data_IF_863264526686
#
_entry.id   IF_863264526686
#
_cell.length_a   1.000
_cell.length_b   1.000
_cell.length_c   1.000
_cell.angle_alpha   90.00
_cell.angle_beta   90.00
_cell.angle_gamma   90.00
#
_symmetry.space_group_name_H-M   'P 1'
#
loop_
_entity.id
_entity.type
_entity.pdbx_description
1 polymer ?
#
# COMPACT_ATOMS: atom_id res chain seq x y z
N UNK A 1 -1.96 -6.37 6.91
CA UNK A 1 -0.91 -6.73 5.86
C UNK A 1 0.44 -5.50 6.71
N UNK A 2 1.67 -6.19 5.41
CA UNK A 2 3.20 -4.80 6.27
C UNK A 2 2.59 -3.39 5.62
N UNK A 3 2.82 -2.07 6.17
CA UNK A 3 2.76 -0.84 5.31
C UNK A 3 3.68 -1.00 3.98
N UNK A 4 4.98 -1.84 4.06
CA UNK A 4 5.87 -2.00 2.60
C UNK A 4 4.74 -2.79 1.61
N UNK A 5 4.30 -3.48 2.27
CA UNK A 5 3.70 -4.47 1.23
C UNK A 5 2.70 -3.59 0.22
N UNK A 6 1.43 -3.02 1.11
CA UNK A 6 0.58 -2.10 1.15
C UNK A 6 1.66 -1.13 -0.13
N UNK A 7 2.42 -0.50 0.26
CA UNK A 7 2.84 0.68 -0.66
C UNK A 7 3.74 -0.21 -2.09
N UNK A 8 4.12 -1.37 -1.97
CA UNK A 8 4.74 -1.99 -3.16
C UNK A 8 3.16 -2.19 -4.21
N UNK A 9 2.12 -2.35 -3.65
CA UNK A 9 0.72 -3.27 -3.88
C UNK A 9 0.07 -1.54 -4.99
N UNK A 10 0.32 -0.47 -3.74
CA UNK A 10 -0.29 0.72 -4.56
C UNK A 10 0.88 1.10 -5.26
N UNK A 11 1.82 1.38 -5.58
CA UNK A 11 2.76 1.85 -6.18
C UNK A 11 2.51 0.99 -7.49
N UNK A 12 2.22 -0.32 -7.72
CA UNK A 12 2.12 -1.03 -8.84
C UNK A 12 0.66 -0.80 -9.23
N UNK A 13 -0.29 -0.46 -8.65
CA UNK A 13 -1.37 -0.30 -8.97
C UNK A 13 -1.42 1.20 -9.68
N UNK A 14 -0.72 2.02 -9.29
CA UNK A 14 -0.85 3.70 -10.08
C UNK A 14 0.22 3.43 -10.86
N UNK A 15 1.05 2.26 -11.36
CA UNK A 15 1.65 2.42 -12.64
C UNK A 15 0.88 1.39 -13.88
N UNK A 16 -0.11 1.19 -13.85
CA UNK A 16 -0.98 0.05 -14.28
C UNK A 16 -1.97 1.37 -15.50
N UNK A 17 -1.60 2.67 -15.11
CA UNK A 17 -2.51 4.07 -16.09
C UNK A 17 -1.73 4.69 -16.51
N UNK A 18 -1.92 5.40 -17.79
CA UNK A 18 -0.26 6.71 -17.73
C UNK A 18 -1.48 7.45 -17.11
N UNK A 19 -0.69 8.34 -15.90
CA UNK A 19 -1.60 9.08 -14.94
C UNK A 19 -0.29 9.81 -14.71
N UNK A 20 -0.36 11.48 -13.99
CA UNK A 20 1.16 11.64 -13.66
C UNK A 20 2.00 11.77 -12.76
N UNK A 21 3.14 11.95 -12.44
CA UNK A 21 3.67 11.60 -10.63
C UNK A 21 2.86 11.94 -10.07
N UNK A 22 2.42 13.49 -9.60
CA UNK A 22 1.52 13.74 -8.82
C UNK A 22 0.42 12.46 -8.66
N UNK A 23 -0.41 12.18 -9.40
CA UNK A 23 -1.61 11.17 -9.40
C UNK A 23 -1.13 9.77 -8.75
N UNK A 24 0.36 9.25 -9.71
CA UNK A 24 0.65 8.08 -9.14
C UNK A 24 0.96 7.86 -7.26
N UNK A 25 1.31 9.36 -7.09
CA UNK A 25 1.59 9.29 -5.56
C UNK A 25 0.38 9.51 -4.56
N UNK A 26 -0.56 9.88 -5.10
CA UNK A 26 -2.06 9.93 -4.77
C UNK A 26 -2.64 8.30 -4.72
N UNK A 27 -2.61 7.87 -5.78
CA UNK A 27 -2.87 6.92 -5.50
C UNK A 27 -2.19 5.19 -4.54
N UNK A 28 -0.94 5.69 -4.83
CA UNK A 28 0.17 5.12 -4.03
C UNK A 28 -0.31 5.14 -2.21
N UNK A 29 -0.25 6.67 -1.77
CA UNK A 29 -0.87 6.75 -0.66
C UNK A 29 -2.38 6.43 -0.36
N UNK A 30 -2.75 6.05 -0.88
CA UNK A 30 -4.34 5.79 -0.68
C UNK A 30 -4.30 4.06 0.02
N UNK A 31 -3.06 3.63 -0.83
CA UNK A 31 -2.72 2.23 0.02
C UNK A 31 -2.00 2.14 1.01
N UNK A 32 -1.21 3.25 2.00
CA UNK A 32 -0.83 3.01 3.09
C UNK A 32 -1.41 4.39 4.00
N UNK A 33 -2.28 5.45 3.32
CA UNK A 33 -2.36 5.80 3.97
C UNK A 33 -3.29 5.55 5.56
N UNK A 34 -4.00 5.09 5.12
CA UNK A 34 -5.24 4.35 6.48
C UNK A 34 -4.22 3.43 7.74
N UNK A 35 -3.03 3.34 7.10
CA UNK A 35 -2.41 2.46 8.80
C UNK A 35 -1.80 3.64 9.36
N UNK A 36 -1.68 4.92 8.97
CA UNK A 36 -1.35 6.19 10.18
C UNK A 36 -2.58 5.83 11.18
N UNK A 37 -3.61 5.58 11.23
CA UNK A 37 -3.93 5.45 12.23
C UNK A 37 -3.39 4.50 13.59
N UNK A 38 -2.67 3.50 12.84
CA UNK A 38 -1.68 2.69 13.73
C UNK A 38 -0.57 4.04 14.31
N UNK A 39 -0.51 4.81 14.18
CA UNK A 39 0.62 5.83 14.49
C UNK A 39 1.03 5.75 16.48
N UNK A 40 -0.62 5.44 16.79
CA UNK A 40 -0.90 5.75 18.60
C UNK A 40 0.24 4.48 18.81
N UNK A 41 0.92 3.14 18.33
CA UNK A 41 1.96 2.91 18.99
C UNK A 41 3.29 3.19 19.10
N UNK A 42 3.89 4.17 18.95
CA UNK A 42 4.98 4.91 18.87
C UNK A 42 4.55 6.07 20.46
N UNK A 43 2.86 6.60 20.13
CA UNK A 43 3.26 6.85 21.71
C UNK A 43 2.85 6.30 22.94
N UNK A 44 1.93 4.57 22.46
CA UNK A 44 2.31 3.70 23.88
C UNK A 44 3.85 3.38 24.05
N UNK A 45 4.46 2.91 23.04
CA UNK A 45 5.70 2.88 23.56
C UNK A 45 6.65 4.31 24.27
N UNK A 46 6.38 5.08 23.71
CA UNK A 46 7.03 5.50 24.46
C UNK A 46 6.46 6.65 25.88
N UNK A 47 5.39 5.92 25.93
CA UNK A 47 4.42 5.87 27.51
C UNK A 47 5.71 5.15 28.50
N UNK A 48 6.01 4.06 27.95
CA UNK A 48 7.06 2.71 28.34
C UNK A 48 5.94 1.44 28.59
N UNK A 49 4.49 1.81 27.20
CA UNK A 49 3.76 0.81 27.50
C UNK A 49 4.60 -0.80 26.87
N UNK A 50 3.82 -1.96 27.98
CA UNK A 50 4.46 -3.04 27.52
C UNK A 50 3.14 -3.71 26.26
N UNK A 51 3.58 -4.54 25.36
CA UNK A 51 2.77 -5.34 24.37
C UNK A 51 1.40 -5.25 24.69
N UNK A 52 1.12 -5.89 25.82
CA UNK A 52 0.10 -6.29 26.21
C UNK A 52 -0.70 -5.16 26.60
N UNK A 53 -0.11 -3.63 26.74
CA UNK A 53 -1.47 -2.78 27.09
C UNK A 53 -0.77 -1.03 25.95
N UNK A 54 -1.07 -1.94 25.11
CA UNK A 54 -1.11 -0.72 24.06
C UNK A 54 -2.56 -0.10 24.03
N UNK A 55 -2.81 1.23 24.88
CA UNK A 55 -4.51 1.75 24.57
C UNK A 55 -4.75 2.80 23.37
N UNK A 56 -3.29 3.38 23.18
CA UNK A 56 -3.71 4.76 21.99
C UNK A 56 -3.36 3.60 20.56
N UNK A 57 -3.24 3.01 20.25
CA UNK A 57 -3.05 1.37 19.11
C UNK A 57 -4.28 1.06 19.09
N UNK A 58 -4.72 0.18 20.22
CA UNK A 58 -6.07 -0.71 20.54
C UNK A 58 -7.39 -0.06 20.15
N UNK A 59 -7.30 1.20 20.51
CA UNK A 59 -8.69 2.30 20.83
C UNK A 59 -8.44 3.13 19.17
N UNK A 60 -7.60 3.57 18.30
CA UNK A 60 -7.76 4.30 17.09
C UNK A 60 -7.32 3.22 16.36
N UNK A 61 -6.34 2.25 16.60
CA UNK A 61 -6.43 1.43 15.20
C UNK A 61 -7.53 0.87 14.58
N UNK A 62 -7.62 1.28 13.32
CA UNK A 62 -9.00 1.05 12.00
C UNK A 62 -10.13 1.51 12.70
N UNK A 63 -10.20 2.58 13.56
CA UNK A 63 -11.85 3.66 13.90
C UNK A 63 -11.23 4.95 12.79
N UNK A 64 -10.17 5.20 12.10
CA UNK A 64 -9.88 6.54 11.25
C UNK A 64 -9.70 6.34 10.35
N UNK A 65 -8.88 5.76 9.91
CA UNK A 65 -8.24 5.35 8.19
C UNK A 65 -9.09 4.20 7.75
N UNK A 66 -9.63 2.67 8.65
CA UNK A 66 -9.33 2.04 7.50
C UNK A 66 -11.30 1.74 7.51
N UNK A 67 -11.93 3.29 7.03
CA UNK A 67 -12.98 2.79 6.78
C UNK A 67 -14.01 3.58 5.70
N UNK A 68 -15.08 3.68 5.12
CA UNK A 68 -15.40 4.37 3.61
C UNK A 68 -15.73 6.06 3.98
N UNK A 69 -15.42 5.92 4.72
CA UNK A 69 -15.68 7.53 5.18
C UNK A 69 -14.01 7.94 4.82
N UNK A 70 -13.39 7.87 5.48
CA UNK A 70 -12.10 8.34 4.90
C UNK A 70 -11.43 7.97 3.67
N UNK A 71 -11.76 6.90 2.95
CA UNK A 71 -11.85 6.20 1.92
C UNK A 71 -12.41 7.80 0.65
N UNK A 72 -13.87 7.93 0.90
CA UNK A 72 -14.49 8.79 0.47
C UNK A 72 -13.35 10.53 0.31
N UNK A 73 -13.50 10.58 1.57
CA UNK A 73 -12.67 11.73 2.07
C UNK A 73 -10.95 11.56 0.99
N UNK A 74 -10.24 11.01 0.90
CA UNK A 74 -9.27 10.56 0.44
C UNK A 74 -9.43 10.70 -0.96
N UNK A 75 -10.33 10.16 -1.58
CA UNK A 75 -10.70 9.95 -2.85
C UNK A 75 -11.48 11.47 -3.65
N UNK A 76 -12.15 12.33 -2.93
CA UNK A 76 -12.84 13.44 -3.09
C UNK A 76 -11.23 14.39 -3.17
N UNK A 77 -10.12 14.18 -2.20
CA UNK A 77 -9.23 14.80 -2.02
C UNK A 77 -8.20 14.62 -3.59
N UNK A 78 -8.23 13.69 -3.89
CA UNK A 78 -7.72 13.04 -4.83
C UNK A 78 -8.50 13.43 -6.37
N UNK A 79 -9.71 13.75 -6.57
CA UNK A 79 -10.25 14.26 -7.19
C UNK A 79 -9.99 15.77 -7.60
N UNK A 80 -10.27 16.69 -6.93
CA UNK A 80 -9.42 18.21 -6.77
C UNK A 80 -8.53 18.56 -7.46
N UNK A 81 -7.26 17.76 -6.79
CA UNK A 81 -5.75 17.23 -6.97
C UNK A 81 -5.42 17.18 -8.01
N UNK A 82 -6.08 15.89 -8.77
CA UNK A 82 -6.06 14.92 -9.99
C UNK A 82 -6.07 15.97 -11.47
N UNK A 83 -5.15 15.67 -12.58
CA UNK A 83 -5.95 16.16 -13.97
C UNK A 83 -6.36 15.42 -14.57
N UNK A 84 -6.57 14.05 -14.73
CA UNK A 84 -7.32 13.03 -14.80
C UNK A 84 -8.00 12.85 -14.04
N UNK A 85 -8.83 13.39 -13.41
CA UNK A 85 -9.73 13.42 -11.89
C UNK A 85 -10.41 11.90 -11.94
N UNK A 86 -11.36 11.60 -13.00
CA UNK A 86 -11.80 10.48 -13.07
C UNK A 86 -11.54 8.91 -12.85
N UNK A 87 -10.11 8.67 -13.50
CA UNK A 87 -9.26 7.94 -13.39
C UNK A 87 -8.54 8.13 -12.14
N UNK A 88 -8.09 8.78 -12.03
CA UNK A 88 -7.25 8.87 -10.71
C UNK A 88 -8.24 8.57 -8.91
N UNK A 89 -9.43 9.27 -9.22
CA UNK A 89 -10.50 9.10 -8.12
C UNK A 89 -10.64 7.40 -8.12
N UNK A 90 -10.71 6.50 -9.14
CA UNK A 90 -11.25 4.94 -9.18
C UNK A 90 -10.22 4.53 -8.97
N UNK A 91 -8.79 5.05 -9.51
CA UNK A 91 -7.44 4.16 -8.61
C UNK A 91 -7.35 4.63 -7.39
N UNK A 92 -7.95 5.35 -6.86
CA UNK A 92 -7.21 5.65 -5.50
C UNK A 92 -8.68 5.09 -4.89
N UNK A 93 -9.42 4.90 -5.05
CA UNK A 93 -10.28 3.84 -4.93
C UNK A 93 -10.38 2.41 -4.31
N UNK A 94 -9.87 2.00 -6.08
CA UNK A 94 -9.46 0.52 -5.84
C UNK A 94 -8.17 0.81 -5.11
N UNK A 95 -7.08 1.50 -4.96
CA UNK A 95 -6.16 0.92 -4.16
C UNK A 95 -6.19 0.94 -2.98
N UNK A 96 -6.76 1.78 -2.16
CA UNK A 96 -7.95 1.88 -0.56
C UNK A 96 -8.51 0.81 -0.30
N UNK A 97 -9.08 -0.08 -1.07
CA UNK A 97 -10.12 -1.26 -0.88
C UNK A 97 -9.41 -2.52 -1.33
N UNK A 98 -8.16 -2.07 -1.83
CA UNK A 98 -7.14 -3.46 -1.87
C UNK A 98 -6.25 -3.42 -0.82
N UNK A 99 -6.11 -1.96 0.07
CA UNK A 99 -5.49 -1.98 0.71
C UNK A 99 -6.48 -3.10 2.37
N UNK A 100 -7.41 -2.53 2.11
CA UNK A 100 -8.86 -2.93 3.32
C UNK A 100 -8.57 -4.12 2.75
N UNK A 101 -8.73 -5.18 1.75
CA UNK A 101 -9.06 -6.37 1.41
C UNK A 101 -7.71 -6.92 2.03
N UNK A 102 -6.56 -6.64 1.95
CA UNK A 102 -5.28 -7.14 1.98
C UNK A 102 -5.00 -7.21 3.71
N UNK A 103 -5.51 -6.50 4.72
CA UNK A 103 -5.93 -5.89 6.18
C UNK A 103 -6.89 -7.99 6.42
N UNK A 104 -8.00 -7.22 5.56
CA UNK A 104 -9.06 -8.38 6.21
C UNK A 104 -9.12 -9.78 6.15
N UNK A 105 -8.03 -10.33 5.04
CA UNK A 105 -7.20 -11.35 4.71
C UNK A 105 -5.64 -12.07 5.85
N UNK A 106 -5.19 -10.54 5.92
CA UNK A 106 -3.59 -11.19 6.67
C UNK A 106 -3.02 -10.60 7.62
N UNK A 107 -3.97 -9.28 8.90
CA UNK A 107 -3.40 -9.08 9.47
C UNK A 107 -3.90 -9.55 11.16
N UNK A 108 -4.19 -10.88 10.98
CA UNK A 108 -4.38 -11.19 12.18
C UNK A 108 -3.41 -11.11 13.20
N UNK A 109 -4.05 -10.50 14.60
CA UNK A 109 -2.96 -10.17 15.61
C UNK A 109 -2.31 -11.97 16.23
N UNK A 110 -1.07 -11.50 17.19
CA UNK A 110 0.00 -12.31 17.29
C UNK A 110 -1.25 -13.22 18.64
N UNK A 111 -2.04 -12.35 19.18
CA UNK A 111 -2.77 -13.21 19.73
C UNK A 111 -4.21 -13.66 19.57
N UNK A 112 -4.38 -13.78 18.20
CA UNK A 112 -5.16 -14.24 17.44
C UNK A 112 -6.63 -13.41 17.25
N UNK A 113 -6.27 -12.66 17.63
CA UNK A 113 -7.75 -11.00 17.36
C UNK A 113 -7.61 -11.28 15.66
N UNK A 114 -8.75 -11.03 15.47
CA UNK A 114 -9.30 -10.98 13.75
C UNK A 114 -9.16 -9.13 13.36
N UNK A 115 -9.04 -8.31 14.21
CA UNK A 115 -8.90 -7.06 14.24
C UNK A 115 -9.83 -6.74 13.45
N UNK A 116 -11.29 -6.17 13.17
CA UNK A 116 -12.34 -5.87 12.81
C UNK A 116 -12.16 -4.54 12.46
N UNK A 117 -12.78 -4.70 11.13
CA UNK A 117 -12.39 -3.36 9.82
C UNK A 117 -14.06 -2.64 10.20
N UNK A 118 -14.07 -1.95 10.83
CA UNK A 118 -15.86 -0.81 10.79
C UNK A 118 -15.69 -0.14 9.38
N UNK A 119 -16.19 -1.47 8.67
CA UNK A 119 -15.97 -0.78 7.45
C UNK A 119 -16.87 0.64 6.85
N UNK A 120 -18.40 0.36 7.34
CA UNK A 120 -19.27 1.14 7.14
C UNK A 120 -19.34 3.30 8.13
N UNK A 121 -17.94 3.06 8.65
CA UNK A 121 -17.74 4.31 9.42
C UNK A 121 -17.22 5.24 8.29
N UNK A 122 -17.96 6.56 8.93
CA UNK A 122 -18.93 7.34 10.21
C UNK A 122 -20.46 7.07 9.95
N UNK A 123 -21.16 6.20 8.83
CA UNK A 123 -22.46 6.04 9.04
C UNK A 123 -23.42 4.89 9.39
N UNK A 124 -22.26 3.98 9.71
CA UNK A 124 -22.92 3.09 10.73
C UNK A 124 -21.83 2.35 11.59
N UNK A 125 -21.57 2.14 12.70
CA UNK A 125 -20.58 1.45 13.46
C UNK A 125 -21.28 -0.09 13.99
N UNK A 126 -22.20 -0.61 13.61
CA UNK A 126 -22.02 -2.02 13.31
C UNK A 126 -21.33 -2.80 12.53
N UNK A 127 -21.08 -2.59 11.49
CA UNK A 127 -20.75 -3.44 10.47
C UNK A 127 -19.10 -3.30 10.28
N UNK A 128 -18.60 -4.13 10.99
CA UNK A 128 -17.54 -4.67 11.32
C UNK A 128 -17.01 -5.87 10.29
N UNK A 129 -16.47 -5.81 9.49
CA UNK A 129 -15.75 -7.00 8.44
C UNK A 129 -14.74 -7.66 9.03
N UNK A 130 -15.28 -8.72 8.79
CA UNK A 130 -14.10 -10.08 9.85
C UNK A 130 -14.60 -10.74 8.95
N UNK A 131 -13.39 -11.62 8.71
CA UNK A 131 -13.13 -13.21 7.50
C UNK A 131 -12.58 -14.51 8.71
N UNK A 132 -13.03 -15.43 8.47
CA UNK A 132 -12.86 -16.70 9.45
C UNK A 132 -11.35 -17.31 8.87
N UNK A 133 -11.25 -16.86 7.64
CA UNK A 133 -10.39 -17.45 6.68
C UNK A 133 -8.52 -16.57 7.23
N UNK A 134 -8.92 -15.76 8.01
CA UNK A 134 -7.30 -14.39 8.04
C UNK A 134 -6.53 -15.30 8.70
N UNK A 135 -5.22 -14.88 8.08
CA UNK A 135 -3.73 -15.39 8.35
C UNK A 135 -3.16 -14.73 9.67
N UNK A 136 -2.14 -14.84 10.08
CA UNK A 136 -1.53 -14.51 11.40
C UNK A 136 -0.84 -12.99 9.90
N UNK A 137 -0.39 -12.08 10.90
CA UNK A 137 0.70 -10.89 10.20
C UNK A 137 1.96 -11.07 9.36
N UNK A 138 2.44 -12.26 10.30
CA UNK A 138 3.92 -12.92 10.45
C UNK A 138 3.81 -14.08 9.29
N UNK A 139 2.59 -14.61 8.67
CA UNK A 139 2.21 -16.23 7.90
C UNK A 139 3.10 -15.85 6.27
N UNK A 140 3.59 -17.03 5.73
CA UNK A 140 4.15 -16.88 4.34
C UNK A 140 3.66 -16.21 3.40
N UNK A 141 1.82 -16.39 3.61
CA UNK A 141 1.27 -15.58 2.36
C UNK A 141 1.50 -13.93 1.93
N UNK A 142 1.70 -13.34 3.30
CA UNK A 142 2.41 -12.30 3.22
C UNK A 142 3.52 -12.11 2.67
N UNK A 143 4.43 -12.79 3.23
CA UNK A 143 5.81 -12.64 2.63
C UNK A 143 5.70 -13.16 1.16
N UNK A 144 5.25 -14.25 1.14
CA UNK A 144 4.96 -14.86 -0.81
C UNK A 144 4.51 -13.23 -1.50
N UNK A 145 2.92 -12.75 -0.65
CA UNK A 145 2.74 -11.80 -1.47
C UNK A 145 3.60 -10.59 -2.09
N UNK A 146 4.46 -10.03 -0.66
CA UNK A 146 5.45 -8.81 -0.63
C UNK A 146 6.61 -9.50 -1.98
N UNK A 147 7.05 -11.03 -2.07
CA UNK A 147 7.87 -10.99 -3.38
C UNK A 147 7.69 -10.97 -4.45
N UNK A 148 6.40 -11.33 -4.14
CA UNK A 148 5.76 -11.15 -5.65
C UNK A 148 5.44 -9.30 -6.55
N UNK A 149 5.34 -8.75 -5.60
CA UNK A 149 5.19 -7.33 -5.34
C UNK A 149 6.28 -6.50 -5.84
N UNK A 150 7.68 -7.27 -5.23
CA UNK A 150 9.00 -6.99 -5.49
C UNK A 150 8.79 -7.56 -7.27
N UNK A 151 8.69 -8.29 -7.59
CA UNK A 151 9.38 -8.66 -9.07
C UNK A 151 7.91 -7.85 -10.24
N UNK A 152 7.33 -7.69 -9.51
CA UNK A 152 5.85 -6.16 -10.33
C UNK A 152 6.85 -5.27 -10.23
N UNK A 153 7.58 -4.96 -8.94
CA UNK A 153 8.08 -2.99 -9.15
C UNK A 153 8.94 -3.55 -10.13
N UNK A 154 9.95 -4.05 -9.87
CA UNK A 154 11.23 -4.21 -10.77
C UNK A 154 10.98 -4.76 -11.85
N UNK A 155 10.29 -5.06 -12.72
CA UNK A 155 9.33 -5.54 -13.95
C UNK A 155 9.05 -3.62 -14.58
N UNK A 156 7.88 -3.07 -13.87
CA UNK A 156 7.62 -2.38 -14.15
C UNK A 156 8.79 -1.30 -13.95
N UNK A 157 9.67 -0.70 -13.64
CA UNK A 157 10.74 -0.27 -13.54
C UNK A 157 11.36 -0.45 -14.77
N UNK A 158 11.74 -1.86 -14.84
CA UNK A 158 12.53 -2.17 -15.97
C UNK A 158 11.57 -1.26 -17.70
N UNK A 159 10.06 -1.59 -17.57
CA UNK A 159 9.65 -1.18 -18.56
C UNK A 159 9.05 0.20 -18.29
N UNK A 160 8.65 1.22 -17.62
CA UNK A 160 8.19 2.70 -17.56
C UNK A 160 9.40 2.83 -17.09
N UNK A 161 10.64 2.82 -16.80
CA UNK A 161 11.96 3.43 -16.14
C UNK A 161 11.85 4.13 -15.52
N UNK A 162 10.76 3.80 -14.52
CA UNK A 162 10.18 5.01 -13.12
C UNK A 162 10.28 3.95 -11.63
N UNK A 163 10.76 4.14 -10.85
CA UNK A 163 11.19 3.21 -9.66
C UNK A 163 9.90 4.01 -8.33
N UNK A 164 9.14 3.02 -7.20
CA UNK A 164 8.87 4.05 -6.43
C UNK A 164 9.72 5.02 -5.75
N UNK A 165 11.41 4.89 -6.07
CA UNK A 165 12.17 6.11 -5.51
C UNK A 165 11.80 7.42 -6.21
N UNK A 166 10.95 7.25 -7.36
CA UNK A 166 10.67 8.64 -8.17
C UNK A 166 10.05 10.09 -6.91
N UNK A 167 9.24 9.16 -6.24
CA UNK A 167 8.64 10.39 -4.67
C UNK A 167 9.74 10.20 -3.79
N UNK A 168 10.65 9.76 -3.59
CA UNK A 168 11.59 10.64 -2.35
C UNK A 168 13.33 11.29 -3.53
N UNK A 169 13.37 10.99 -4.32
CA UNK A 169 14.87 11.53 -5.16
C UNK A 169 14.80 10.85 -6.76
N UNK A 170 14.48 11.99 -7.61
CA UNK A 170 14.57 11.72 -9.15
C UNK A 170 16.02 11.21 -9.48
N UNK A 171 17.14 11.69 -8.76
CA UNK A 171 18.26 10.98 -8.62
C UNK A 171 18.72 9.78 -8.28
N UNK A 172 18.45 9.30 -7.37
CA UNK A 172 18.19 7.88 -6.69
C UNK A 172 17.08 7.24 -7.83
N UNK A 173 15.68 7.36 -8.30
CA UNK A 173 15.01 7.38 -9.21
C UNK A 173 16.24 6.60 -10.77
N UNK A 174 16.50 7.33 -11.68
CA UNK A 174 18.05 7.20 -12.68
C UNK A 174 18.24 6.00 -11.98
N UNK A 175 19.37 6.26 -10.88
CA UNK A 175 20.56 5.37 -10.45
C UNK A 175 20.12 4.09 -10.39
N UNK A 176 18.89 4.01 -10.47
CA UNK A 176 17.82 2.27 -9.88
C UNK A 176 17.77 1.67 -11.28
N UNK A 177 16.92 2.72 -11.71
CA UNK A 177 16.39 2.35 -13.44
C UNK A 177 17.77 1.67 -14.06
N UNK A 178 18.45 2.61 -14.39
CA UNK A 178 19.67 3.09 -15.26
C UNK A 178 20.62 1.69 -15.19
N UNK A 179 20.81 1.11 -13.46
CA UNK A 179 21.26 -0.12 -12.78
C UNK A 179 20.52 -1.64 -13.13
N UNK A 180 19.33 -1.11 -12.80
CA UNK A 180 18.39 -2.57 -13.43
C UNK A 180 18.28 -2.54 -15.14
N UNK A 181 18.09 -1.77 -16.22
CA UNK A 181 18.46 -1.68 -17.10
C UNK A 181 19.92 -2.77 -17.75
N UNK A 182 20.70 -1.83 -17.61
CA UNK A 182 22.46 -2.40 -17.72
C UNK A 182 22.44 -3.63 -17.07
N UNK A 183 21.78 -3.96 -16.22
CA UNK A 183 21.95 -5.71 -16.19
C UNK A 183 21.36 -6.65 -16.46
N UNK A 184 19.88 -5.76 -16.88
CA UNK A 184 18.99 -6.96 -17.42
C UNK A 184 18.94 -7.03 -18.96
N UNK A 185 19.01 -5.42 -19.62
CA UNK A 185 18.22 -5.30 -21.25
C UNK A 185 20.29 -5.74 -21.90
N UNK A 186 20.85 -5.06 -21.15
CA UNK A 186 22.52 -5.56 -22.10
C UNK A 186 22.38 -7.07 -22.47
N UNK A 187 21.50 -8.13 -21.50
CA UNK A 187 21.93 -9.23 -22.08
C UNK A 187 20.89 -9.74 -22.93
N UNK A 188 20.09 -8.79 -23.09
CA UNK A 188 18.91 -9.69 -24.10
C UNK A 188 19.51 -9.01 -25.97
N UNK A 189 20.22 -8.14 -26.15
CA UNK A 189 20.91 -7.77 -27.02
C UNK A 189 21.92 -8.60 -27.73
N UNK A 190 23.02 -9.30 -26.83
CA UNK A 190 23.96 -10.06 -27.06
C UNK A 190 23.72 -11.33 -27.44
N UNK A 191 22.45 -12.12 -27.19
CA UNK A 191 22.14 -12.85 -27.52
C UNK A 191 21.15 -12.83 -29.22
N UNK A 192 21.22 -12.01 -29.71
CA UNK A 192 20.67 -11.98 -30.99
C UNK A 192 21.57 -11.91 -32.38
N UNK A 193 22.68 -11.24 -31.80
CA UNK A 193 24.31 -11.86 -33.26
C UNK A 193 24.78 -12.15 -32.85
N UNK A 194 25.04 -13.72 -32.68
CA UNK A 194 25.27 -14.96 -31.74
C UNK A 194 24.82 -16.08 -33.02
N UNK A 195 24.36 -15.95 -34.08
CA UNK A 195 23.46 -16.93 -35.01
C UNK A 195 24.09 -16.22 -36.19
#
# INVERSE_FOLDING_TARGET
MSPVTHFLIGWSIANSCDISRKERLLVTLAAIIPDIDGAGIILDFSSGAQVNQLKFWSNYHHLLGHNIGFCLLFTLMAFAFANRKVVTSLMVLLSFHIHLFCDLIGSRGPDGYQWPIPWLLPFNSGWNLTWKGQWSLNSWPNFAITLVFIVIVLFQALRSGRSPLEFASQRADRAFVDTLRNRFRTSSANSETAE
#
